data_IF_399825995119
#
_entry.id   IF_399825995119
#
_cell.length_a   1.000
_cell.length_b   1.000
_cell.length_c   1.000
_cell.angle_alpha   90.00
_cell.angle_beta   90.00
_cell.angle_gamma   90.00
#
_symmetry.space_group_name_H-M   'P 1'
#
loop_
_entity.id
_entity.type
_entity.pdbx_description
1 polymer ?
2 non-polymer ?
3 non-polymer ?
4 non-polymer ?
5 non-polymer ?
6 non-polymer ?
7 water ?
#
# COMPACT_ATOMS: atom_id res chain seq x y z
N UNK A 5 14.10 -24.72 -5.78
CA UNK A 5 15.33 -23.94 -5.43
C UNK A 5 15.00 -22.52 -4.93
N UNK A 6 15.23 -22.28 -3.64
CA UNK A 6 14.90 -21.01 -2.98
C UNK A 6 15.32 -19.76 -3.78
N UNK A 7 14.34 -18.93 -4.21
CA UNK A 7 14.64 -17.67 -4.89
C UNK A 7 15.46 -16.72 -4.01
N UNK A 8 16.13 -15.74 -4.61
CA UNK A 8 16.87 -14.74 -3.86
C UNK A 8 15.93 -13.97 -2.92
N UNK A 9 16.38 -13.72 -1.69
CA UNK A 9 15.67 -12.80 -0.79
C UNK A 9 16.62 -11.98 0.09
N UNK A 10 16.23 -10.74 0.43
CA UNK A 10 17.07 -9.92 1.31
C UNK A 10 17.19 -10.48 2.74
N UNK A 11 18.37 -10.34 3.32
CA UNK A 11 18.70 -10.86 4.67
C UNK A 11 18.85 -9.76 5.73
N UNK A 12 19.15 -8.56 5.27
CA UNK A 12 19.29 -7.41 6.16
C UNK A 12 18.71 -6.20 5.45
N UNK A 13 18.40 -5.16 6.22
CA UNK A 13 17.68 -4.00 5.71
C UNK A 13 18.37 -3.30 4.53
N UNK A 14 19.70 -3.22 4.54
CA UNK A 14 20.38 -2.57 3.41
C UNK A 14 20.29 -3.36 2.10
N UNK A 15 20.01 -4.66 2.20
CA UNK A 15 19.83 -5.48 0.99
C UNK A 15 18.68 -5.00 0.11
N UNK A 16 17.78 -4.18 0.66
CA UNK A 16 16.69 -3.58 -0.15
C UNK A 16 17.21 -2.61 -1.24
N UNK A 17 18.52 -2.28 -1.18
CA UNK A 17 19.17 -1.53 -2.28
C UNK A 17 19.34 -2.39 -3.52
N UNK A 18 19.43 -3.69 -3.34
CA UNK A 18 19.76 -4.63 -4.43
C UNK A 18 18.56 -4.83 -5.35
N UNK A 19 18.73 -4.46 -6.63
CA UNK A 19 17.65 -4.54 -7.60
C UNK A 19 16.41 -3.76 -7.14
N UNK A 20 16.65 -2.61 -6.51
CA UNK A 20 15.56 -1.71 -6.11
C UNK A 20 14.76 -1.27 -7.35
N UNK A 21 13.51 -0.84 -7.15
CA UNK A 21 12.70 -0.22 -8.21
C UNK A 21 12.41 -1.11 -9.40
N UNK A 22 12.18 -2.38 -9.11
CA UNK A 22 11.64 -3.31 -10.12
C UNK A 22 10.12 -3.09 -10.17
N UNK A 23 9.72 -2.06 -10.90
CA UNK A 23 8.37 -1.55 -10.89
C UNK A 23 7.64 -1.73 -12.23
N UNK A 24 6.31 -1.76 -12.17
CA UNK A 24 5.48 -1.88 -13.36
C UNK A 24 5.20 -0.48 -13.92
N UNK A 25 5.44 -0.29 -15.22
CA UNK A 25 5.39 1.02 -15.84
C UNK A 25 4.47 1.10 -17.04
N UNK A 26 3.86 2.26 -17.23
CA UNK A 26 3.08 2.57 -18.43
C UNK A 26 3.97 2.41 -19.67
N UNK A 27 3.46 1.75 -20.70
CA UNK A 27 4.27 1.46 -21.89
C UNK A 27 5.06 0.16 -21.83
N UNK A 28 4.97 -0.55 -20.72
CA UNK A 28 5.62 -1.85 -20.60
C UNK A 28 4.61 -2.87 -20.10
N UNK A 29 4.12 -2.65 -18.88
CA UNK A 29 3.20 -3.58 -18.22
C UNK A 29 1.80 -2.98 -17.97
N UNK A 30 1.68 -1.65 -18.01
CA UNK A 30 0.40 -0.96 -17.75
C UNK A 30 -0.14 -0.16 -18.96
N UNK A 31 -1.46 -0.08 -19.06
CA UNK A 31 -2.12 0.77 -20.06
C UNK A 31 -3.54 1.11 -19.61
N UNK A 32 -4.03 2.30 -20.01
CA UNK A 32 -5.36 2.76 -19.65
C UNK A 32 -5.65 4.06 -20.39
N UNK A 33 -6.90 4.30 -20.75
CA UNK A 33 -7.28 5.57 -21.34
C UNK A 33 -7.47 6.62 -20.23
N UNK A 34 -6.36 7.16 -19.73
CA UNK A 34 -6.43 8.05 -18.57
C UNK A 34 -5.28 9.03 -18.75
N UNK A 35 -5.51 10.33 -18.45
CA UNK A 35 -4.47 11.34 -18.68
C UNK A 35 -3.17 11.11 -17.88
N UNK A 36 -3.25 10.43 -16.74
CA UNK A 36 -2.05 10.10 -15.96
C UNK A 36 -1.05 9.22 -16.70
N UNK A 37 -1.56 8.47 -17.69
CA UNK A 37 -0.68 7.77 -18.66
C UNK A 37 -0.49 8.57 -19.95
N UNK A 38 -1.57 9.12 -20.49
CA UNK A 38 -1.55 9.66 -21.87
C UNK A 38 -1.02 11.09 -22.07
N UNK A 39 -1.05 11.92 -21.03
CA UNK A 39 -0.59 13.31 -21.12
C UNK A 39 0.94 13.34 -21.06
N UNK A 40 1.56 13.58 -22.22
CA UNK A 40 3.00 13.57 -22.35
C UNK A 40 3.72 14.55 -21.43
N UNK A 41 3.15 15.73 -21.22
CA UNK A 41 3.73 16.74 -20.32
C UNK A 41 3.75 16.24 -18.85
N UNK A 42 2.68 15.55 -18.45
CA UNK A 42 2.62 15.01 -17.10
C UNK A 42 3.65 13.89 -16.90
N UNK A 43 3.84 13.05 -17.91
CA UNK A 43 4.85 11.98 -17.83
C UNK A 43 6.28 12.54 -17.65
N UNK A 44 6.56 13.69 -18.27
CA UNK A 44 7.87 14.31 -18.10
C UNK A 44 8.10 14.79 -16.68
N UNK A 45 7.03 15.29 -16.04
CA UNK A 45 7.11 15.70 -14.63
C UNK A 45 7.35 14.48 -13.72
N UNK A 46 6.66 13.37 -14.02
CA UNK A 46 6.73 12.16 -13.19
C UNK A 46 8.17 11.64 -13.11
N UNK A 47 8.92 11.84 -14.18
CA UNK A 47 10.30 11.34 -14.26
C UNK A 47 11.22 12.00 -13.21
N UNK A 48 10.90 13.22 -12.80
CA UNK A 48 11.65 13.89 -11.71
C UNK A 48 11.60 13.04 -10.42
N UNK A 49 10.39 12.56 -10.07
CA UNK A 49 10.20 11.71 -8.88
C UNK A 49 10.84 10.33 -9.03
N UNK A 50 10.65 9.71 -10.19
CA UNK A 50 11.25 8.42 -10.50
C UNK A 50 12.79 8.40 -10.36
N UNK A 51 13.46 9.43 -10.88
CA UNK A 51 14.92 9.54 -10.76
C UNK A 51 15.37 9.65 -9.30
N UNK A 52 14.63 10.40 -8.51
CA UNK A 52 14.90 10.54 -7.09
C UNK A 52 14.82 9.17 -6.40
N UNK A 53 13.77 8.42 -6.68
CA UNK A 53 13.62 7.08 -6.13
C UNK A 53 14.76 6.14 -6.58
N UNK A 54 15.15 6.23 -7.85
CA UNK A 54 16.17 5.33 -8.40
C UNK A 54 17.56 5.57 -7.83
N UNK A 55 17.81 6.78 -7.34
CA UNK A 55 19.10 7.08 -6.75
C UNK A 55 19.15 7.00 -5.21
N UNK A 56 18.02 6.70 -4.58
CA UNK A 56 17.99 6.53 -3.13
C UNK A 56 18.79 5.29 -2.66
N UNK A 57 19.51 5.43 -1.55
CA UNK A 57 20.26 4.34 -0.93
C UNK A 57 19.87 4.29 0.52
N UNK A 58 19.62 3.11 1.07
CA UNK A 58 19.31 2.97 2.51
C UNK A 58 20.25 3.86 3.37
N UNK A 59 19.66 4.61 4.29
CA UNK A 59 20.45 5.53 5.13
C UNK A 59 20.35 6.98 4.70
N UNK A 60 19.96 7.21 3.44
CA UNK A 60 19.72 8.59 2.96
C UNK A 60 18.49 9.19 3.63
N UNK A 61 18.47 10.52 3.81
CA UNK A 61 17.16 11.10 4.12
C UNK A 61 16.30 10.97 2.86
N UNK A 62 14.98 10.93 3.00
CA UNK A 62 14.13 10.89 1.81
C UNK A 62 14.06 12.29 1.24
N UNK A 63 14.30 12.42 -0.09
CA UNK A 63 14.36 13.75 -0.71
C UNK A 63 13.09 14.56 -0.46
N UNK A 64 13.26 15.83 -0.08
CA UNK A 64 12.12 16.71 0.14
C UNK A 64 11.73 17.25 -1.24
N UNK A 65 10.42 17.36 -1.49
CA UNK A 65 9.93 17.70 -2.81
C UNK A 65 9.35 19.11 -2.85
N UNK A 66 9.65 19.85 -3.91
CA UNK A 66 9.00 21.13 -4.14
C UNK A 66 7.84 20.86 -5.09
N UNK A 67 6.62 20.75 -4.54
CA UNK A 67 5.46 20.41 -5.37
C UNK A 67 4.98 21.64 -6.17
N UNK A 68 4.36 21.43 -7.32
CA UNK A 68 3.76 22.55 -8.04
C UNK A 68 2.42 22.98 -7.42
N UNK A 69 2.01 24.23 -7.68
CA UNK A 69 0.73 24.71 -7.16
C UNK A 69 -0.40 23.77 -7.60
N UNK A 70 -0.34 23.31 -8.85
CA UNK A 70 -1.27 22.30 -9.37
C UNK A 70 -1.35 20.99 -8.56
N UNK A 71 -0.18 20.45 -8.21
CA UNK A 71 -0.09 19.21 -7.41
C UNK A 71 -0.64 19.43 -6.00
N UNK A 72 -0.28 20.55 -5.39
CA UNK A 72 -0.86 20.88 -4.07
C UNK A 72 -2.40 20.98 -4.11
N UNK A 73 -2.94 21.64 -5.13
CA UNK A 73 -4.41 21.70 -5.35
C UNK A 73 -5.11 20.32 -5.48
N UNK A 74 -4.46 19.40 -6.20
CA UNK A 74 -4.93 18.01 -6.33
C UNK A 74 -4.98 17.30 -4.98
N UNK A 75 -3.86 17.35 -4.24
CA UNK A 75 -3.81 16.74 -2.90
C UNK A 75 -4.97 17.29 -2.06
N UNK A 76 -5.21 18.59 -2.20
CA UNK A 76 -6.26 19.28 -1.41
C UNK A 76 -7.66 18.77 -1.67
N UNK A 77 -7.96 18.58 -2.95
CA UNK A 77 -9.24 18.03 -3.38
C UNK A 77 -9.43 16.58 -2.88
N UNK A 78 -8.39 15.76 -3.06
CA UNK A 78 -8.42 14.35 -2.60
C UNK A 78 -8.60 14.26 -1.09
N UNK A 79 -7.76 14.97 -0.35
CA UNK A 79 -7.85 15.03 1.09
C UNK A 79 -9.24 15.48 1.57
N UNK A 80 -9.71 16.60 1.04
CA UNK A 80 -10.98 17.17 1.46
C UNK A 80 -12.16 16.24 1.18
N UNK A 81 -12.24 15.78 -0.08
CA UNK A 81 -13.35 14.91 -0.50
C UNK A 81 -13.34 13.55 0.19
N UNK A 82 -12.16 12.96 0.38
CA UNK A 82 -12.14 11.68 1.08
C UNK A 82 -12.55 11.82 2.55
N UNK A 83 -12.12 12.90 3.20
CA UNK A 83 -12.45 13.08 4.60
C UNK A 83 -13.94 13.24 4.88
N UNK A 84 -14.68 13.69 3.88
CA UNK A 84 -16.15 13.75 3.95
C UNK A 84 -16.80 12.37 3.96
N UNK A 85 -16.13 11.40 3.33
CA UNK A 85 -16.65 10.04 3.15
C UNK A 85 -16.21 9.06 4.24
N UNK A 86 -15.03 9.26 4.81
CA UNK A 86 -14.54 8.33 5.81
C UNK A 86 -15.53 8.02 6.95
N UNK A 87 -16.17 9.04 7.53
CA UNK A 87 -17.05 8.74 8.68
C UNK A 87 -18.16 7.71 8.38
N UNK A 88 -18.64 7.67 7.14
CA UNK A 88 -19.66 6.70 6.74
C UNK A 88 -19.16 5.45 5.98
N UNK A 89 -17.94 5.48 5.45
CA UNK A 89 -17.45 4.40 4.60
C UNK A 89 -16.37 3.54 5.25
N UNK A 90 -15.50 4.15 6.06
CA UNK A 90 -14.33 3.44 6.61
C UNK A 90 -14.62 2.72 7.91
N UNK A 91 -13.94 1.60 8.10
CA UNK A 91 -14.04 0.81 9.35
C UNK A 91 -13.43 1.60 10.53
N UNK A 92 -13.84 1.27 11.75
CA UNK A 92 -13.44 2.09 12.88
C UNK A 92 -11.94 2.08 13.17
N UNK A 93 -11.27 0.97 12.84
CA UNK A 93 -9.83 0.85 13.06
C UNK A 93 -9.05 1.89 12.25
N UNK A 94 -9.57 2.20 11.06
CA UNK A 94 -8.97 3.22 10.16
C UNK A 94 -9.24 4.64 10.68
N UNK A 95 -10.47 4.87 11.12
CA UNK A 95 -10.89 6.19 11.63
C UNK A 95 -10.09 6.56 12.88
N UNK A 96 -9.79 5.55 13.69
CA UNK A 96 -9.09 5.78 14.96
C UNK A 96 -7.85 6.71 14.90
N UNK A 97 -6.96 6.49 13.92
CA UNK A 97 -5.70 7.22 13.91
C UNK A 97 -5.65 8.47 13.03
N UNK A 98 -6.77 8.85 12.44
CA UNK A 98 -6.81 10.08 11.62
C UNK A 98 -6.40 11.36 12.36
N UNK A 99 -6.92 11.57 13.58
CA UNK A 99 -6.50 12.76 14.34
C UNK A 99 -5.00 12.82 14.68
N UNK A 100 -4.33 11.67 14.82
CA UNK A 100 -2.87 11.66 14.98
C UNK A 100 -2.15 12.27 13.79
N UNK A 101 -2.65 11.99 12.58
CA UNK A 101 -1.99 12.46 11.38
C UNK A 101 -2.05 13.97 11.27
N UNK A 102 -3.19 14.54 11.66
CA UNK A 102 -3.35 15.98 11.54
C UNK A 102 -2.54 16.64 12.66
N UNK A 103 -2.64 16.07 13.85
CA UNK A 103 -1.98 16.61 15.03
C UNK A 103 -0.46 16.44 15.01
N UNK A 104 0.03 15.26 14.60
CA UNK A 104 1.46 14.95 14.70
C UNK A 104 2.23 14.81 13.39
N UNK A 105 1.57 15.02 12.24
CA UNK A 105 2.20 14.84 10.93
C UNK A 105 1.93 16.00 9.98
N UNK A 106 1.14 16.97 10.44
CA UNK A 106 0.83 18.13 9.61
C UNK A 106 0.00 17.85 8.37
N UNK A 107 -0.87 16.84 8.42
CA UNK A 107 -1.81 16.63 7.33
C UNK A 107 -2.72 17.85 7.29
N UNK A 108 -2.70 18.55 6.17
CA UNK A 108 -3.47 19.77 5.95
C UNK A 108 -3.90 19.80 4.51
N UNK A 109 -5.01 20.45 4.24
CA UNK A 109 -5.48 20.64 2.88
C UNK A 109 -4.49 21.45 2.00
N UNK A 110 -3.72 22.36 2.60
CA UNK A 110 -2.91 23.31 1.82
C UNK A 110 -1.44 22.93 1.65
N UNK A 111 -1.11 21.70 2.04
CA UNK A 111 0.29 21.28 2.08
C UNK A 111 0.39 19.75 2.00
N UNK A 112 1.28 19.23 1.15
CA UNK A 112 1.44 17.76 1.04
C UNK A 112 2.46 17.23 2.05
N UNK A 113 2.06 16.28 2.92
CA UNK A 113 3.05 15.74 3.85
C UNK A 113 4.31 15.20 3.13
N UNK A 114 5.49 15.53 3.67
CA UNK A 114 6.76 15.02 3.14
C UNK A 114 7.06 13.64 3.70
N UNK A 115 7.53 12.74 2.84
CA UNK A 115 7.82 11.36 3.22
C UNK A 115 8.82 11.24 4.37
N UNK A 116 9.84 12.10 4.40
CA UNK A 116 10.80 12.07 5.52
C UNK A 116 10.13 12.28 6.89
N UNK A 117 9.22 13.25 6.96
CA UNK A 117 8.46 13.53 8.17
C UNK A 117 7.51 12.39 8.56
N UNK A 118 6.82 11.83 7.56
CA UNK A 118 5.92 10.71 7.83
C UNK A 118 6.73 9.47 8.27
N UNK A 119 7.88 9.22 7.67
CA UNK A 119 8.70 8.07 8.07
C UNK A 119 9.14 8.16 9.55
N UNK A 120 9.57 9.36 9.96
CA UNK A 120 9.98 9.64 11.33
C UNK A 120 8.81 9.39 12.32
N UNK A 121 7.64 9.94 11.99
CA UNK A 121 6.42 9.66 12.76
C UNK A 121 6.14 8.15 12.91
N UNK A 122 6.15 7.42 11.79
CA UNK A 122 5.83 6.00 11.84
C UNK A 122 6.88 5.20 12.61
N UNK A 123 8.14 5.58 12.49
CA UNK A 123 9.21 4.82 13.17
C UNK A 123 9.01 4.85 14.70
N UNK A 124 8.68 6.03 15.18
CA UNK A 124 8.38 6.29 16.57
C UNK A 124 7.16 5.50 17.05
N UNK A 125 6.10 5.47 16.26
CA UNK A 125 4.85 4.78 16.62
C UNK A 125 4.87 3.24 16.53
N UNK A 126 5.47 2.69 15.48
CA UNK A 126 5.44 1.24 15.25
C UNK A 126 6.74 0.69 14.68
N UNK A 127 7.72 1.56 14.45
CA UNK A 127 9.01 1.13 13.84
C UNK A 127 9.02 1.02 12.31
N UNK A 128 7.89 1.32 11.68
CA UNK A 128 7.88 1.39 10.20
C UNK A 128 8.66 2.61 9.69
N UNK A 129 9.38 2.42 8.59
CA UNK A 129 10.01 3.53 7.89
C UNK A 129 9.64 3.45 6.42
N UNK A 130 9.91 4.53 5.68
CA UNK A 130 9.57 4.60 4.26
C UNK A 130 10.81 4.56 3.37
N UNK A 131 10.68 3.94 2.19
CA UNK A 131 11.70 4.00 1.16
C UNK A 131 10.98 4.48 -0.11
N UNK A 132 11.52 5.52 -0.78
CA UNK A 132 10.81 5.95 -2.00
C UNK A 132 10.93 4.93 -3.16
N UNK A 133 9.93 4.90 -4.02
CA UNK A 133 9.88 3.93 -5.14
C UNK A 133 9.29 4.58 -6.42
N UNK A 134 9.77 4.16 -7.60
CA UNK A 134 9.39 4.79 -8.87
C UNK A 134 8.04 4.41 -9.48
N UNK A 135 7.26 3.60 -8.80
CA UNK A 135 5.99 3.12 -9.36
C UNK A 135 5.47 1.88 -8.65
N UNK A 136 4.51 1.20 -9.24
CA UNK A 136 3.95 -0.03 -8.66
C UNK A 136 5.02 -1.11 -8.55
N UNK A 137 5.37 -1.48 -7.33
CA UNK A 137 6.49 -2.40 -7.10
C UNK A 137 6.08 -3.87 -7.28
N UNK A 138 6.99 -4.65 -7.87
CA UNK A 138 6.89 -6.10 -7.91
C UNK A 138 6.40 -6.67 -6.57
N UNK A 139 5.30 -7.41 -6.58
CA UNK A 139 4.70 -7.89 -5.31
C UNK A 139 5.69 -8.63 -4.40
N UNK A 140 6.54 -9.48 -4.95
CA UNK A 140 7.56 -10.14 -4.11
C UNK A 140 8.43 -9.14 -3.35
N UNK A 141 8.89 -8.10 -4.03
CA UNK A 141 9.75 -7.10 -3.42
C UNK A 141 8.99 -6.22 -2.41
N UNK A 142 7.72 -5.95 -2.70
CA UNK A 142 6.90 -5.15 -1.78
C UNK A 142 6.68 -5.89 -0.46
N UNK A 143 6.28 -7.17 -0.53
CA UNK A 143 6.13 -8.01 0.68
C UNK A 143 7.45 -8.20 1.43
N UNK A 144 8.53 -8.43 0.68
CA UNK A 144 9.86 -8.51 1.32
C UNK A 144 10.15 -7.25 2.14
N UNK A 145 9.82 -6.07 1.60
CA UNK A 145 10.02 -4.82 2.33
C UNK A 145 9.35 -4.88 3.70
N UNK A 146 8.11 -5.35 3.75
CA UNK A 146 7.36 -5.38 5.03
C UNK A 146 8.04 -6.19 6.11
N UNK A 147 8.84 -7.19 5.72
CA UNK A 147 9.51 -8.04 6.71
C UNK A 147 10.51 -7.24 7.56
N UNK A 148 11.04 -6.15 7.00
CA UNK A 148 11.93 -5.22 7.69
C UNK A 148 11.19 -3.99 8.25
N UNK A 149 9.86 -4.07 8.29
CA UNK A 149 9.00 -2.90 8.54
C UNK A 149 9.38 -1.72 7.64
N UNK A 150 9.55 -2.02 6.35
CA UNK A 150 9.83 -0.99 5.36
C UNK A 150 8.65 -0.94 4.39
N UNK A 151 8.04 0.25 4.29
CA UNK A 151 6.92 0.49 3.36
C UNK A 151 7.44 1.30 2.15
N UNK A 152 7.46 0.68 0.96
CA UNK A 152 7.83 1.40 -0.29
C UNK A 152 6.74 2.38 -0.75
N UNK A 153 7.07 3.67 -0.91
CA UNK A 153 6.09 4.71 -1.24
C UNK A 153 6.47 5.49 -2.49
N UNK A 154 5.47 5.75 -3.33
CA UNK A 154 5.62 6.72 -4.43
C UNK A 154 5.54 8.16 -3.90
N UNK A 155 6.10 9.11 -4.65
CA UNK A 155 6.21 10.52 -4.22
C UNK A 155 5.53 11.47 -5.19
N UNK A 156 5.25 11.01 -6.41
CA UNK A 156 4.51 11.83 -7.39
C UNK A 156 3.04 11.91 -7.01
N UNK A 157 2.36 12.91 -7.58
CA UNK A 157 0.94 13.12 -7.33
C UNK A 157 0.18 12.79 -8.62
N UNK A 158 -1.00 12.18 -8.51
CA UNK A 158 -1.81 11.82 -9.67
C UNK A 158 -2.13 13.03 -10.56
N UNK A 159 -2.52 12.74 -11.80
CA UNK A 159 -2.86 13.76 -12.79
C UNK A 159 -3.99 14.64 -12.26
N UNK A 160 -3.86 15.96 -12.38
CA UNK A 160 -4.83 16.91 -11.79
C UNK A 160 -6.25 16.89 -12.38
N UNK A 161 -6.39 16.38 -13.60
CA UNK A 161 -7.70 16.33 -14.26
C UNK A 161 -8.61 15.28 -13.65
N UNK A 162 -8.04 14.32 -12.94
CA UNK A 162 -8.84 13.25 -12.33
C UNK A 162 -8.47 12.94 -10.89
N UNK A 163 -8.88 13.80 -9.96
CA UNK A 163 -8.59 13.57 -8.55
C UNK A 163 -9.27 12.30 -8.04
N UNK A 164 -10.38 11.93 -8.67
CA UNK A 164 -11.26 10.86 -8.23
C UNK A 164 -10.61 9.47 -8.25
N UNK A 165 -9.77 9.23 -9.25
CA UNK A 165 -9.24 7.87 -9.50
C UNK A 165 -7.98 8.00 -10.35
N UNK A 166 -6.97 7.19 -10.04
CA UNK A 166 -5.76 7.14 -10.85
C UNK A 166 -5.32 5.67 -11.06
N UNK A 167 -4.78 5.35 -12.25
CA UNK A 167 -4.47 3.95 -12.59
C UNK A 167 -3.09 3.40 -12.17
N UNK A 168 -2.27 4.20 -11.48
CA UNK A 168 -1.12 3.68 -10.75
C UNK A 168 -1.11 4.35 -9.36
N UNK A 169 -0.55 3.66 -8.34
CA UNK A 169 -0.48 4.34 -7.02
C UNK A 169 0.33 5.66 -7.06
N UNK A 170 -0.14 6.67 -6.32
CA UNK A 170 0.60 7.93 -6.17
C UNK A 170 0.80 8.20 -4.68
N UNK A 171 1.33 9.38 -4.36
CA UNK A 171 1.65 9.67 -2.96
C UNK A 171 0.37 9.80 -2.10
N UNK A 172 -0.72 10.25 -2.73
CA UNK A 172 -2.00 10.33 -2.01
C UNK A 172 -2.44 8.94 -1.54
N UNK A 173 -2.29 7.93 -2.41
CA UNK A 173 -2.56 6.55 -2.03
C UNK A 173 -1.77 6.06 -0.79
N UNK A 174 -0.47 6.33 -0.78
CA UNK A 174 0.40 5.96 0.35
C UNK A 174 -0.05 6.69 1.62
N UNK A 175 -0.19 8.01 1.51
CA UNK A 175 -0.44 8.85 2.68
C UNK A 175 -1.84 8.66 3.27
N UNK A 176 -2.84 8.46 2.42
CA UNK A 176 -4.22 8.30 2.93
C UNK A 176 -4.67 6.82 3.07
N UNK A 177 -4.19 5.95 2.19
CA UNK A 177 -4.58 4.55 2.21
C UNK A 177 -3.85 3.69 3.24
N UNK A 178 -2.55 3.95 3.42
CA UNK A 178 -1.68 3.05 4.19
C UNK A 178 -1.24 3.60 5.55
N UNK A 179 -0.85 4.87 5.61
CA UNK A 179 -0.28 5.45 6.82
C UNK A 179 -1.10 5.30 8.13
N UNK A 180 -2.43 5.55 8.08
CA UNK A 180 -3.26 5.43 9.30
C UNK A 180 -3.20 4.06 10.00
N UNK A 181 -3.23 2.98 9.22
CA UNK A 181 -3.16 1.64 9.79
C UNK A 181 -1.72 1.25 10.13
N UNK A 182 -0.78 1.69 9.31
CA UNK A 182 0.64 1.46 9.58
C UNK A 182 1.05 2.10 10.93
N UNK A 183 0.32 3.14 11.36
CA UNK A 183 0.51 3.81 12.66
C UNK A 183 -0.01 3.01 13.86
N UNK A 184 -0.73 1.92 13.59
CA UNK A 184 -1.30 1.04 14.63
C UNK A 184 -0.42 -0.18 14.92
N UNK A 185 0.11 -0.27 16.16
CA UNK A 185 1.00 -1.38 16.55
C UNK A 185 0.56 -2.78 16.11
N UNK A 186 -0.71 -3.14 16.35
CA UNK A 186 -1.19 -4.48 15.99
C UNK A 186 -1.23 -4.72 14.47
N UNK A 187 -1.54 -3.68 13.71
CA UNK A 187 -1.55 -3.80 12.25
C UNK A 187 -0.13 -3.84 11.68
N UNK A 188 0.76 -3.02 12.22
CA UNK A 188 2.16 -3.04 11.81
C UNK A 188 2.80 -4.41 12.08
N UNK A 189 2.43 -5.03 13.20
CA UNK A 189 2.92 -6.39 13.52
C UNK A 189 2.39 -7.42 12.51
N UNK A 190 1.07 -7.38 12.26
CA UNK A 190 0.45 -8.19 11.21
C UNK A 190 1.14 -8.04 9.83
N UNK A 191 1.39 -6.79 9.43
CA UNK A 191 2.09 -6.51 8.15
C UNK A 191 3.46 -7.21 8.05
N UNK A 192 4.25 -7.14 9.11
CA UNK A 192 5.58 -7.71 9.08
C UNK A 192 5.49 -9.24 9.05
N UNK A 193 4.54 -9.81 9.79
CA UNK A 193 4.32 -11.25 9.77
C UNK A 193 4.03 -11.79 8.37
N UNK A 194 3.18 -11.08 7.63
CA UNK A 194 2.87 -11.46 6.24
C UNK A 194 4.14 -11.38 5.38
N UNK A 195 4.86 -10.26 5.47
CA UNK A 195 6.16 -10.09 4.82
C UNK A 195 7.20 -11.18 5.15
N UNK A 196 7.35 -11.55 6.42
CA UNK A 196 8.30 -12.61 6.79
C UNK A 196 7.93 -13.98 6.17
N UNK A 197 6.63 -14.26 6.10
CA UNK A 197 6.13 -15.51 5.52
C UNK A 197 6.41 -15.63 4.02
N UNK A 198 6.62 -14.50 3.37
CA UNK A 198 6.83 -14.47 1.94
C UNK A 198 8.29 -14.76 1.54
N UNK A 199 9.22 -14.49 2.44
CA UNK A 199 10.65 -14.49 2.13
C UNK A 199 11.15 -15.82 1.57
N UNK A 200 11.63 -15.83 0.32
CA UNK A 200 12.16 -17.09 -0.28
C UNK A 200 11.15 -18.20 -0.56
N UNK A 201 9.86 -17.86 -0.55
CA UNK A 201 8.82 -18.82 -0.96
C UNK A 201 8.79 -18.91 -2.50
N UNK A 202 8.24 -19.99 -3.04
CA UNK A 202 8.22 -20.18 -4.51
C UNK A 202 7.45 -19.07 -5.22
N UNK A 203 7.66 -18.94 -6.53
CA UNK A 203 6.94 -17.92 -7.30
C UNK A 203 5.45 -18.14 -7.22
N UNK A 204 5.02 -19.40 -7.28
CA UNK A 204 3.60 -19.73 -7.16
C UNK A 204 3.02 -19.44 -5.78
N UNK A 205 3.77 -19.71 -4.73
CA UNK A 205 3.32 -19.42 -3.38
C UNK A 205 3.19 -17.91 -3.12
N UNK A 206 4.21 -17.15 -3.52
CA UNK A 206 4.18 -15.68 -3.39
C UNK A 206 3.01 -15.06 -4.19
N UNK A 207 2.78 -15.55 -5.41
CA UNK A 207 1.69 -15.06 -6.25
C UNK A 207 0.34 -15.25 -5.52
N UNK A 208 0.17 -16.40 -4.89
CA UNK A 208 -1.05 -16.64 -4.14
C UNK A 208 -1.14 -15.73 -2.92
N UNK A 209 -0.07 -15.62 -2.13
CA UNK A 209 -0.10 -14.73 -0.95
C UNK A 209 -0.34 -13.26 -1.33
N UNK A 210 0.38 -12.80 -2.35
CA UNK A 210 0.24 -11.42 -2.85
C UNK A 210 -1.17 -11.08 -3.36
N UNK A 211 -1.81 -12.02 -4.03
CA UNK A 211 -3.20 -11.85 -4.49
C UNK A 211 -4.15 -11.70 -3.32
N UNK A 212 -3.97 -12.52 -2.28
CA UNK A 212 -4.80 -12.39 -1.09
C UNK A 212 -4.54 -11.05 -0.37
N UNK A 213 -3.26 -10.68 -0.21
CA UNK A 213 -2.89 -9.33 0.27
C UNK A 213 -3.60 -8.19 -0.50
N UNK A 214 -3.59 -8.27 -1.84
CA UNK A 214 -4.23 -7.28 -2.72
C UNK A 214 -5.72 -7.18 -2.41
N UNK A 215 -6.41 -8.32 -2.31
CA UNK A 215 -7.86 -8.28 -2.05
C UNK A 215 -8.26 -8.14 -0.59
N UNK A 216 -7.29 -7.92 0.29
CA UNK A 216 -7.61 -7.61 1.68
C UNK A 216 -7.05 -6.23 2.02
N UNK A 217 -5.74 -6.14 2.23
CA UNK A 217 -5.21 -4.84 2.64
C UNK A 217 -5.25 -3.74 1.58
N UNK A 218 -5.35 -4.10 0.30
CA UNK A 218 -5.51 -3.06 -0.76
C UNK A 218 -6.99 -2.78 -1.11
N UNK A 219 -7.80 -3.84 -1.23
CA UNK A 219 -9.21 -3.67 -1.66
C UNK A 219 -10.27 -4.36 -0.77
N UNK A 220 -9.94 -4.60 0.50
CA UNK A 220 -10.83 -5.40 1.37
C UNK A 220 -12.01 -4.68 1.99
N UNK A 221 -13.12 -5.40 2.15
CA UNK A 221 -14.28 -4.96 2.95
C UNK A 221 -14.50 -5.85 4.17
N UNK A 222 -15.11 -5.29 5.20
CA UNK A 222 -15.44 -6.05 6.42
C UNK A 222 -16.80 -5.61 7.01
N UNK A 223 -17.50 -6.53 7.65
CA UNK A 223 -18.72 -6.16 8.35
C UNK A 223 -18.39 -5.53 9.68
N UNK A 224 -19.26 -4.63 10.11
CA UNK A 224 -19.09 -3.89 11.34
C UNK A 224 -20.48 -3.57 11.86
N UNK A 225 -20.84 -4.18 12.98
CA UNK A 225 -22.18 -4.04 13.56
C UNK A 225 -23.26 -4.18 12.51
N UNK A 226 -23.17 -5.25 11.73
CA UNK A 226 -24.14 -5.55 10.68
C UNK A 226 -24.06 -4.76 9.37
N UNK A 227 -23.14 -3.80 9.28
CA UNK A 227 -23.00 -2.98 8.07
C UNK A 227 -21.72 -3.30 7.29
N UNK A 228 -21.71 -3.00 5.99
CA UNK A 228 -20.50 -3.13 5.19
C UNK A 228 -19.60 -1.90 5.37
N UNK A 229 -18.34 -2.09 5.74
CA UNK A 229 -17.37 -0.99 5.82
C UNK A 229 -16.09 -1.33 5.03
N UNK A 230 -15.22 -0.36 4.82
CA UNK A 230 -14.00 -0.59 4.02
C UNK A 230 -12.71 -0.38 4.82
N UNK A 231 -11.74 -1.27 4.61
CA UNK A 231 -10.39 -1.15 5.18
C UNK A 231 -9.26 -1.15 4.10
N UNK A 232 -9.62 -1.46 2.86
CA UNK A 232 -8.64 -1.57 1.77
C UNK A 232 -8.05 -0.23 1.34
N UNK A 233 -6.72 -0.11 1.40
CA UNK A 233 -6.00 1.14 1.02
C UNK A 233 -6.34 1.73 -0.34
N UNK A 234 -6.44 0.87 -1.37
CA UNK A 234 -6.78 1.30 -2.72
C UNK A 234 -8.18 1.90 -2.86
N UNK A 235 -9.12 1.46 -2.02
CA UNK A 235 -10.44 2.11 -1.99
C UNK A 235 -10.37 3.41 -1.19
N UNK A 236 -9.65 3.39 -0.07
CA UNK A 236 -9.58 4.57 0.80
C UNK A 236 -8.84 5.79 0.22
N UNK A 237 -8.17 5.60 -0.92
CA UNK A 237 -7.55 6.74 -1.63
C UNK A 237 -8.28 7.18 -2.93
N UNK A 238 -9.38 6.51 -3.26
CA UNK A 238 -10.11 6.83 -4.49
C UNK A 238 -11.52 7.32 -4.20
N UNK A 239 -11.79 8.58 -4.49
CA UNK A 239 -13.10 9.13 -4.18
C UNK A 239 -14.19 8.31 -4.87
N UNK A 240 -14.00 8.03 -6.16
CA UNK A 240 -15.04 7.32 -6.91
C UNK A 240 -15.12 5.81 -6.60
N UNK A 241 -13.98 5.14 -6.41
CA UNK A 241 -14.09 3.70 -6.14
C UNK A 241 -14.59 3.44 -4.72
N UNK A 242 -14.22 4.32 -3.78
CA UNK A 242 -14.70 4.23 -2.40
C UNK A 242 -16.25 4.29 -2.33
N UNK A 243 -16.86 5.29 -2.98
CA UNK A 243 -18.32 5.35 -3.07
C UNK A 243 -18.93 4.16 -3.80
N UNK A 244 -18.34 3.77 -4.93
CA UNK A 244 -18.85 2.66 -5.71
C UNK A 244 -18.86 1.37 -4.87
N UNK A 245 -17.81 1.13 -4.10
CA UNK A 245 -17.72 -0.11 -3.33
C UNK A 245 -18.93 -0.33 -2.37
N UNK A 246 -19.48 0.77 -1.85
CA UNK A 246 -20.59 0.73 -0.91
C UNK A 246 -21.87 1.27 -1.53
N UNK A 247 -21.91 1.32 -2.87
CA UNK A 247 -23.03 1.95 -3.58
C UNK A 247 -24.25 1.04 -3.70
N UNK A 248 -24.04 -0.26 -3.49
CA UNK A 248 -25.12 -1.25 -3.62
C UNK A 248 -25.16 -1.90 -4.98
N UNK A 249 -24.28 -1.48 -5.90
CA UNK A 249 -24.24 -2.10 -7.22
C UNK A 249 -22.93 -2.85 -7.47
N UNK A 250 -22.04 -2.85 -6.48
CA UNK A 250 -20.76 -3.53 -6.63
C UNK A 250 -21.00 -5.01 -6.37
N UNK A 251 -20.22 -5.88 -7.02
CA UNK A 251 -20.22 -7.31 -6.73
C UNK A 251 -19.33 -7.66 -5.52
N UNK A 252 -19.91 -8.34 -4.53
CA UNK A 252 -19.25 -8.58 -3.24
C UNK A 252 -19.37 -10.05 -2.83
N UNK A 253 -18.23 -10.67 -2.48
CA UNK A 253 -18.19 -12.10 -2.18
C UNK A 253 -17.36 -12.36 -0.93
N UNK A 254 -17.64 -13.46 -0.22
CA UNK A 254 -16.87 -13.73 1.00
C UNK A 254 -15.39 -14.02 0.70
N UNK A 255 -14.50 -13.44 1.51
CA UNK A 255 -13.07 -13.70 1.42
C UNK A 255 -12.78 -15.16 1.82
N UNK A 256 -12.20 -15.90 0.88
CA UNK A 256 -11.88 -17.32 1.06
C UNK A 256 -10.58 -17.59 0.30
N UNK A 257 -9.42 -17.57 1.00
CA UNK A 257 -8.12 -17.58 0.34
C UNK A 257 -8.00 -18.52 -0.86
N UNK A 258 -8.57 -19.70 -0.73
CA UNK A 258 -8.38 -20.72 -1.77
C UNK A 258 -9.15 -20.39 -3.04
N UNK A 259 -10.16 -19.53 -2.94
CA UNK A 259 -10.90 -18.99 -4.09
C UNK A 259 -10.33 -17.62 -4.51
N UNK A 260 -10.15 -16.74 -3.52
CA UNK A 260 -9.63 -15.38 -3.73
C UNK A 260 -8.24 -15.35 -4.41
N UNK A 261 -7.34 -16.25 -3.99
CA UNK A 261 -5.97 -16.25 -4.51
C UNK A 261 -5.89 -16.51 -6.03
N UNK A 262 -7.00 -16.93 -6.64
CA UNK A 262 -7.10 -17.18 -8.07
C UNK A 262 -7.62 -15.98 -8.89
N UNK A 263 -8.15 -14.96 -8.20
CA UNK A 263 -8.70 -13.78 -8.85
C UNK A 263 -7.60 -12.91 -9.44
N UNK A 264 -7.78 -12.44 -10.67
CA UNK A 264 -6.81 -11.48 -11.25
C UNK A 264 -6.83 -10.12 -10.53
N UNK A 265 -5.65 -9.59 -10.17
CA UNK A 265 -5.53 -8.30 -9.51
C UNK A 265 -5.53 -7.20 -10.55
N UNK A 266 -6.56 -6.36 -10.59
CA UNK A 266 -6.65 -5.32 -11.62
C UNK A 266 -5.98 -4.02 -11.16
N UNK A 267 -4.85 -3.66 -11.79
CA UNK A 267 -4.04 -2.50 -11.37
C UNK A 267 -4.65 -1.17 -11.87
N UNK A 268 -5.16 -1.16 -13.10
CA UNK A 268 -5.46 0.09 -13.83
C UNK A 268 -6.96 0.43 -14.03
N UNK A 269 -7.86 -0.38 -13.45
CA UNK A 269 -9.30 -0.11 -13.47
C UNK A 269 -9.89 -0.41 -12.09
N UNK A 270 -11.15 0.00 -11.86
CA UNK A 270 -11.93 -0.48 -10.71
C UNK A 270 -11.83 -2.00 -10.71
N UNK A 271 -11.92 -2.60 -9.53
CA UNK A 271 -12.02 -4.06 -9.45
C UNK A 271 -13.33 -4.61 -10.04
N UNK A 272 -13.29 -5.89 -10.43
CA UNK A 272 -14.48 -6.59 -10.88
C UNK A 272 -15.28 -7.15 -9.70
N UNK A 273 -14.60 -7.43 -8.60
CA UNK A 273 -15.23 -8.01 -7.40
C UNK A 273 -14.48 -7.52 -6.14
N UNK A 274 -15.21 -7.38 -5.03
CA UNK A 274 -14.61 -7.11 -3.72
C UNK A 274 -14.92 -8.26 -2.76
N UNK A 275 -13.98 -8.55 -1.86
CA UNK A 275 -14.12 -9.68 -0.94
C UNK A 275 -14.33 -9.20 0.51
N UNK A 276 -15.32 -9.78 1.20
CA UNK A 276 -15.71 -9.31 2.53
C UNK A 276 -15.38 -10.32 3.62
N UNK A 277 -14.86 -9.84 4.73
CA UNK A 277 -14.68 -10.69 5.92
C UNK A 277 -15.77 -10.34 6.95
N UNK A 278 -16.11 -11.31 7.79
CA UNK A 278 -17.11 -11.12 8.83
C UNK A 278 -16.75 -10.03 9.84
N UNK A 279 -15.47 -9.74 9.95
CA UNK A 279 -14.99 -8.60 10.75
C UNK A 279 -13.56 -8.26 10.32
N UNK A 280 -13.05 -7.13 10.80
CA UNK A 280 -11.68 -6.71 10.52
C UNK A 280 -10.69 -7.67 11.18
N UNK A 281 -10.97 -8.09 12.41
CA UNK A 281 -10.12 -9.10 13.05
C UNK A 281 -10.12 -10.44 12.29
N UNK A 282 -11.28 -10.85 11.77
CA UNK A 282 -11.36 -12.09 10.97
C UNK A 282 -10.53 -12.00 9.70
N UNK A 283 -10.47 -10.81 9.11
CA UNK A 283 -9.64 -10.60 7.91
C UNK A 283 -8.17 -10.88 8.22
N UNK A 284 -7.65 -10.28 9.29
CA UNK A 284 -6.24 -10.50 9.64
C UNK A 284 -5.99 -11.99 9.98
N UNK A 285 -6.94 -12.61 10.68
CA UNK A 285 -6.76 -13.99 11.13
C UNK A 285 -6.68 -15.00 9.99
N UNK A 286 -7.59 -14.87 9.02
CA UNK A 286 -7.61 -15.72 7.84
C UNK A 286 -6.36 -15.51 7.00
N UNK A 287 -5.88 -14.27 6.92
CA UNK A 287 -4.60 -13.98 6.26
C UNK A 287 -3.41 -14.67 6.96
N UNK A 288 -3.33 -14.60 8.30
CA UNK A 288 -2.22 -15.23 9.00
C UNK A 288 -2.19 -16.74 8.80
N UNK A 289 -3.36 -17.36 8.85
CA UNK A 289 -3.43 -18.81 8.70
C UNK A 289 -3.12 -19.27 7.27
N UNK A 290 -3.53 -18.47 6.30
CA UNK A 290 -3.19 -18.78 4.92
C UNK A 290 -1.67 -18.69 4.68
N UNK A 291 -1.02 -17.66 5.21
CA UNK A 291 0.42 -17.48 5.05
C UNK A 291 1.23 -18.67 5.57
N UNK A 292 0.70 -19.34 6.59
CA UNK A 292 1.35 -20.50 7.17
C UNK A 292 1.28 -21.78 6.31
N UNK A 293 0.41 -21.78 5.30
CA UNK A 293 0.21 -22.98 4.49
C UNK A 293 1.08 -22.97 3.23
N UNK A 294 1.99 -22.01 3.16
CA UNK A 294 2.83 -21.79 1.99
C UNK A 294 3.75 -22.95 1.54
N UNK A 295 4.10 -23.84 2.46
CA UNK A 295 5.01 -24.96 2.17
C UNK A 295 6.45 -24.51 1.88
N UNK A 296 6.95 -23.59 2.69
CA UNK A 296 8.33 -23.18 2.62
C UNK A 296 9.13 -24.15 3.49
N UNK A 297 10.33 -24.57 3.03
CA UNK A 297 11.12 -25.58 3.72
C UNK A 297 12.08 -25.01 4.79
N UNK A 298 11.67 -23.92 5.43
CA UNK A 298 12.45 -23.31 6.50
C UNK A 298 11.62 -22.20 7.12
N UNK A 299 12.03 -21.75 8.32
CA UNK A 299 11.30 -20.70 9.05
C UNK A 299 12.20 -19.50 9.21
N UNK A 300 11.62 -18.35 9.52
CA UNK A 300 12.43 -17.14 9.66
C UNK A 300 11.88 -16.15 10.70
N UNK A 301 12.81 -15.54 11.45
CA UNK A 301 12.49 -14.49 12.43
C UNK A 301 13.16 -13.20 12.01
N UNK A 302 12.66 -12.08 12.51
CA UNK A 302 13.36 -10.84 12.36
C UNK A 302 14.05 -10.46 13.67
N UNK A 303 15.29 -10.01 13.58
CA UNK A 303 15.99 -9.47 14.75
C UNK A 303 16.06 -7.95 14.58
N UNK A 304 15.21 -7.22 15.33
CA UNK A 304 15.21 -5.75 15.14
C UNK A 304 16.49 -5.04 15.60
N UNK A 305 17.33 -5.71 16.38
CA UNK A 305 18.56 -5.08 16.92
C UNK A 305 19.71 -5.09 15.90
N UNK A 306 19.80 -6.14 15.10
CA UNK A 306 20.78 -6.16 14.00
C UNK A 306 20.12 -5.76 12.67
N UNK A 307 18.80 -5.68 12.66
CA UNK A 307 17.98 -5.42 11.46
C UNK A 307 18.25 -6.46 10.38
N UNK A 308 18.15 -7.72 10.78
CA UNK A 308 18.45 -8.85 9.90
C UNK A 308 17.47 -10.00 10.13
N UNK A 309 17.36 -10.87 9.13
CA UNK A 309 16.44 -11.99 9.14
C UNK A 309 17.17 -13.28 9.48
N UNK A 310 16.72 -13.97 10.53
CA UNK A 310 17.42 -15.14 11.03
C UNK A 310 16.64 -16.38 10.62
N UNK A 311 17.36 -17.33 10.06
CA UNK A 311 16.78 -18.52 9.47
C UNK A 311 16.51 -19.59 10.52
#
# INVERSE_FOLDING_TARGET
GDMENIPWYPKKISDLDKCANRVLMYGSDLDADHPGFKDNVYRKRRKYFADLAMNYKHGDPIPEIEFTEEEIKTWGTVYRELNKLYPTHACREYLKNLPLLTKYCGYREDNIPQLEDVSRFLKERTGFTIRPVAGYLSPRDFLAGLAFRVFHCTQYVRHSSDPLYTPEPDTCHELLGHVPLLAEPSFAQFSQEIGLASLGASDEAVQKLATCYFFTVEFGLCKQEGQLRVYGAGLLSSISELKHSLSGSAKVKPFDPKVTCKQECLITTFQEVYFVSESFEEAKEKMREFAKTIKRPFGVKYNPYTQSVQILKD
#
